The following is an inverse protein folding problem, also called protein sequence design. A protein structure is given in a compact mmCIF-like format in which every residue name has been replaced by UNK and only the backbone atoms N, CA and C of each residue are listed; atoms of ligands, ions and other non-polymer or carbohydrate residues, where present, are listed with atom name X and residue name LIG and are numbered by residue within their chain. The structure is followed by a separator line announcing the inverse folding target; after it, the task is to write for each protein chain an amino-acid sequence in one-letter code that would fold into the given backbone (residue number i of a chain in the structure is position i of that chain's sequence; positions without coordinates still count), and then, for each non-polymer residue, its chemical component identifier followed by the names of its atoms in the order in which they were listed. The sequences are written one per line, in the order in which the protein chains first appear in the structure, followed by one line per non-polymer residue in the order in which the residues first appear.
data_IF_423832451581
#
_entry.id   IF_423832451581
#
_cell.length_a   1.000
_cell.length_b   1.000
_cell.length_c   1.000
_cell.angle_alpha   90.00
_cell.angle_beta   90.00
_cell.angle_gamma   90.00
#
_symmetry.space_group_name_H-M   'P 1'
#
loop_
_entity.id
_entity.type
_entity.pdbx_description
1 polymer ?
#
# COMPACT_ATOMS: atom_id res chain seq x y z
N UNK A 1 89.47 32.05 54.67
CA UNK A 1 89.61 31.21 54.47
C UNK A 1 88.16 30.51 54.94
N UNK A 2 87.29 30.66 54.51
CA UNK A 2 85.69 30.85 54.51
C UNK A 2 85.27 29.77 53.58
N UNK A 3 84.69 29.06 54.34
CA UNK A 3 83.47 27.25 53.93
C UNK A 3 82.27 27.74 53.68
N UNK A 4 82.00 27.99 52.27
CA UNK A 4 80.65 27.94 51.88
C UNK A 4 79.81 27.05 51.88
N UNK A 5 78.66 26.83 52.63
CA UNK A 5 77.98 26.19 52.64
C UNK A 5 76.61 25.90 51.84
N UNK A 6 76.29 25.01 50.73
CA UNK A 6 75.50 24.91 49.99
C UNK A 6 74.66 24.36 50.27
N UNK A 7 73.17 24.67 50.32
CA UNK A 7 71.87 24.12 50.95
C UNK A 7 71.31 23.88 49.84
N UNK A 8 70.77 22.71 49.68
CA UNK A 8 70.38 22.03 48.81
C UNK A 8 68.93 22.12 49.17
N UNK A 9 68.27 23.26 48.27
CA UNK A 9 66.17 23.16 48.34
C UNK A 9 65.77 22.43 47.84
N UNK A 10 65.62 20.99 48.38
CA UNK A 10 64.23 20.27 46.90
C UNK A 10 62.59 21.00 46.98
N UNK A 11 62.64 21.15 45.65
CA UNK A 11 61.35 21.37 45.53
C UNK A 11 61.11 20.28 45.12
N UNK A 12 59.68 19.83 45.90
CA UNK A 12 58.48 18.79 45.75
C UNK A 12 57.68 19.03 44.78
N UNK A 13 57.78 18.93 43.46
CA UNK A 13 56.59 18.96 42.46
C UNK A 13 55.53 18.15 42.70
N UNK A 14 54.32 18.69 43.24
CA UNK A 14 53.49 17.96 42.98
C UNK A 14 52.64 18.07 41.89
N UNK A 15 52.98 16.63 41.13
CA UNK A 15 51.43 16.52 39.47
C UNK A 15 50.12 16.31 40.41
N UNK A 16 49.57 17.41 40.00
CA UNK A 16 48.17 17.46 40.14
C UNK A 16 47.29 16.25 38.79
N UNK A 17 47.51 15.03 39.22
CA UNK A 17 46.99 14.20 37.70
C UNK A 17 44.84 14.67 37.93
N UNK A 18 45.11 15.76 37.00
CA UNK A 18 43.41 15.79 36.68
C UNK A 18 42.79 14.95 35.55
N UNK A 19 42.39 13.64 36.58
CA UNK A 19 41.18 13.14 35.78
C UNK A 19 40.31 13.85 34.94
N UNK A 20 40.39 13.91 33.34
CA UNK A 20 39.56 14.94 32.64
C UNK A 20 38.77 13.08 32.38
N UNK A 21 37.38 13.78 33.10
CA UNK A 21 36.30 12.27 32.90
C UNK A 21 35.71 12.62 31.23
N UNK A 22 36.24 11.87 30.07
CA UNK A 22 35.41 12.28 28.90
C UNK A 22 34.38 11.43 28.80
N UNK A 23 33.23 12.38 29.02
CA UNK A 23 31.76 11.99 28.63
C UNK A 23 31.69 11.13 27.48
N UNK A 24 31.47 10.36 27.09
CA UNK A 24 31.11 9.97 25.64
C UNK A 24 29.56 10.32 25.45
N UNK A 25 29.18 11.29 24.80
CA UNK A 25 28.00 11.53 24.40
C UNK A 25 28.04 10.79 22.91
N UNK A 26 27.43 9.49 23.31
CA UNK A 26 26.60 8.51 22.77
C UNK A 26 26.18 9.33 21.55
N UNK A 27 26.14 9.75 20.67
CA UNK A 27 25.75 10.44 19.15
C UNK A 27 24.63 9.08 18.75
N UNK A 28 23.70 9.15 19.31
CA UNK A 28 22.52 8.06 18.76
C UNK A 28 22.22 8.77 17.21
N UNK A 29 22.76 8.20 16.20
CA UNK A 29 22.64 8.27 14.80
C UNK A 29 21.12 8.03 14.56
N UNK A 30 20.35 9.02 14.49
CA UNK A 30 18.85 8.70 14.50
C UNK A 30 18.87 8.36 12.72
N UNK A 31 19.17 6.87 12.17
CA UNK A 31 18.90 6.50 11.22
C UNK A 31 17.40 6.81 10.42
N UNK A 32 17.97 8.41 9.22
CA UNK A 32 16.95 9.08 8.80
C UNK A 32 16.05 7.54 7.53
N UNK A 33 14.71 7.00 9.02
CA UNK A 33 14.01 5.84 7.75
C UNK A 33 13.92 6.58 6.22
N UNK A 34 14.73 5.72 5.33
CA UNK A 34 14.20 6.30 4.08
C UNK A 34 12.94 5.95 3.44
N UNK A 35 11.97 7.14 3.26
CA UNK A 35 10.48 6.58 3.38
C UNK A 35 10.33 6.24 1.52
N UNK A 36 10.47 4.80 1.92
CA UNK A 36 10.31 4.68 -0.20
C UNK A 36 8.77 4.90 0.27
N UNK A 37 8.64 5.64 -1.03
CA UNK A 37 7.42 5.90 -1.30
C UNK A 37 6.80 4.64 -2.75
N UNK A 38 5.97 3.85 -1.42
CA UNK A 38 5.33 2.20 -2.30
C UNK A 38 3.97 3.28 -2.66
N UNK A 39 3.73 3.89 -3.88
CA UNK A 39 2.92 4.55 -4.37
C UNK A 39 2.87 3.87 -5.70
N UNK A 40 1.45 3.70 -6.35
CA UNK A 40 1.07 3.33 -7.59
C UNK A 40 -0.36 3.79 -8.36
N UNK A 41 -0.16 4.27 -9.42
CA UNK A 41 -0.77 4.49 -10.29
C UNK A 41 -1.55 3.11 -11.35
N UNK A 42 -2.64 3.10 -11.33
CA UNK A 42 -3.30 2.09 -12.37
C UNK A 42 -4.17 3.12 -13.00
N UNK A 43 -4.18 2.51 -14.48
CA UNK A 43 -5.26 3.31 -15.70
C UNK A 43 -6.04 2.16 -15.10
N UNK A 44 -6.97 2.52 -15.70
CA UNK A 44 -8.23 2.01 -16.16
C UNK A 44 -8.59 2.13 -17.54
N UNK A 45 -8.47 1.10 -18.81
CA UNK A 45 -8.89 1.20 -19.78
C UNK A 45 -10.33 0.05 -20.22
N UNK A 46 -11.01 0.59 -21.22
CA UNK A 46 -12.40 -0.21 -21.45
C UNK A 46 -12.15 -1.23 -21.74
N UNK A 47 -12.93 -2.28 -21.14
CA UNK A 47 -13.80 -3.19 -21.65
C UNK A 47 -14.71 -3.91 -22.16
N UNK A 48 -15.25 -5.08 -23.16
CA UNK A 48 -16.63 -5.08 -23.50
C UNK A 48 -17.54 -3.99 -24.14
N UNK A 49 -16.75 -3.15 -24.77
CA UNK A 49 -17.46 -2.32 -25.69
C UNK A 49 -17.85 -1.33 -24.93
N UNK A 50 -17.78 -1.16 -23.86
CA UNK A 50 -17.61 0.12 -23.19
C UNK A 50 -16.70 1.07 -23.53
N UNK A 51 -17.20 2.65 -22.48
CA UNK A 51 -16.83 3.89 -22.36
C UNK A 51 -16.12 3.92 -21.26
N UNK A 52 -15.87 3.08 -20.53
CA UNK A 52 -15.44 3.47 -18.98
C UNK A 52 -13.76 3.07 -18.43
N UNK A 53 -13.24 4.57 -18.27
CA UNK A 53 -12.39 4.70 -18.12
C UNK A 53 -12.24 5.14 -16.30
N UNK A 54 -10.77 5.12 -15.96
CA UNK A 54 -10.88 5.48 -14.47
C UNK A 54 -8.97 6.04 -14.26
N UNK A 55 -8.99 5.99 -13.06
CA UNK A 55 -7.57 5.96 -12.50
C UNK A 55 -7.69 5.73 -10.73
N UNK A 56 -7.07 4.78 -10.60
CA UNK A 56 -6.88 4.23 -8.77
C UNK A 56 -5.41 4.63 -8.50
N UNK A 57 -5.41 5.48 -7.44
CA UNK A 57 -3.84 5.74 -6.89
C UNK A 57 -3.91 5.14 -5.04
N UNK A 58 -2.71 4.14 -5.25
CA UNK A 58 -2.42 3.21 -3.77
C UNK A 58 -1.41 4.14 -3.14
N UNK A 59 -1.58 3.95 -2.26
CA UNK A 59 0.07 4.27 -1.35
C UNK A 59 -0.14 3.92 0.10
N UNK A 60 0.80 2.81 0.65
CA UNK A 60 1.27 2.53 1.39
C UNK A 60 1.95 3.67 2.18
N UNK A 61 1.56 3.57 3.55
CA UNK A 61 1.96 4.46 4.74
C UNK A 61 2.01 3.55 6.06
N UNK A 62 3.08 3.60 6.28
CA UNK A 62 3.29 2.27 8.01
C UNK A 62 2.24 1.28 8.23
N UNK A 63 2.27 0.41 6.77
CA UNK A 63 1.39 -0.65 6.74
C UNK A 63 0.13 -0.75 6.45
N UNK A 64 -0.58 0.68 6.40
CA UNK A 64 -1.86 0.91 6.04
C UNK A 64 -2.06 1.19 4.58
N UNK A 65 -2.46 0.53 3.28
CA UNK A 65 -2.81 0.84 2.14
C UNK A 65 -4.02 1.76 1.97
N UNK A 66 -4.05 2.94 1.20
CA UNK A 66 -4.78 3.74 1.36
C UNK A 66 -5.02 3.91 -0.62
N UNK A 67 -6.18 3.64 -1.03
CA UNK A 67 -7.03 4.20 -2.30
C UNK A 67 -8.10 4.99 -2.38
N UNK A 68 -7.29 5.57 -3.44
CA UNK A 68 -8.25 6.81 -4.35
C UNK A 68 -8.26 6.73 -5.51
N UNK A 69 -9.87 6.19 -6.23
CA UNK A 69 -10.07 5.66 -7.56
C UNK A 69 -10.86 6.79 -7.87
N UNK A 70 -10.96 7.02 -9.44
CA UNK A 70 -11.92 8.09 -9.69
C UNK A 70 -12.01 7.20 -11.00
N UNK A 71 -13.65 6.93 -11.67
CA UNK A 71 -14.23 6.90 -12.60
C UNK A 71 -14.84 7.28 -13.89
N UNK A 72 -14.87 7.49 -14.87
CA UNK A 72 -15.55 8.31 -15.62
C UNK A 72 -16.53 7.00 -17.01
N UNK A 73 -16.83 7.81 -17.68
CA UNK A 73 -17.75 7.07 -18.85
C UNK A 73 -18.57 5.58 -18.35
N UNK A 74 -19.03 5.44 -16.84
CA UNK A 74 -19.73 4.40 -16.83
C UNK A 74 -21.63 4.98 -16.75
N UNK A 75 -22.14 4.39 -16.52
CA UNK A 75 -23.40 4.49 -15.93
C UNK A 75 -23.97 5.04 -14.83
N UNK A 76 -25.01 5.46 -15.02
CA UNK A 76 -25.49 6.16 -13.77
C UNK A 76 -25.99 4.88 -12.92
N UNK A 77 -25.83 4.64 -11.73
CA UNK A 77 -26.43 3.64 -10.87
C UNK A 77 -25.19 3.05 -9.96
N UNK A 78 -24.93 2.02 -9.47
CA UNK A 78 -24.27 1.31 -8.30
C UNK A 78 -23.38 0.12 -9.18
N UNK A 79 -22.14 0.21 -9.44
CA UNK A 79 -21.02 -0.56 -9.70
C UNK A 79 -20.21 -1.10 -8.77
N UNK A 80 -19.79 -2.27 -9.38
CA UNK A 80 -18.78 -2.93 -8.24
C UNK A 80 -17.58 -2.83 -8.81
N UNK A 81 -16.43 -3.21 -8.19
CA UNK A 81 -15.14 -2.73 -8.45
C UNK A 81 -14.37 -3.79 -7.51
N UNK A 82 -13.21 -4.87 -8.04
CA UNK A 82 -12.62 -5.99 -7.33
C UNK A 82 -11.35 -5.71 -8.07
N UNK A 83 -10.20 -6.65 -7.09
CA UNK A 83 -8.92 -6.89 -7.72
C UNK A 83 -8.91 -8.34 -7.94
N UNK A 84 -8.69 -8.56 -9.23
CA UNK A 84 -8.52 -10.07 -9.85
C UNK A 84 -6.85 -10.07 -9.72
N UNK A 85 -6.98 -11.59 -9.90
CA UNK A 85 -5.77 -12.14 -9.88
C UNK A 85 -4.52 -12.25 -10.29
N UNK A 86 -4.42 -11.73 -11.81
CA UNK A 86 -3.14 -11.52 -12.80
C UNK A 86 -3.59 -9.94 -13.57
N UNK A 87 -2.52 -8.98 -13.70
CA UNK A 87 -2.29 -8.44 -13.82
C UNK A 87 -2.56 -7.96 -15.37
N UNK A 88 -3.28 -9.25 -16.45
CA UNK A 88 -3.49 -9.14 -17.13
C UNK A 88 -5.07 -8.82 -17.60
N UNK A 89 -4.88 -7.87 -18.82
CA UNK A 89 -6.09 -7.07 -19.41
C UNK A 89 -5.91 -7.35 -20.55
N UNK A 90 -5.20 -8.22 -21.33
CA UNK A 90 -4.98 -8.06 -22.75
C UNK A 90 -6.34 -8.72 -23.67
N UNK A 91 -7.31 -9.29 -23.02
CA UNK A 91 -8.86 -9.82 -23.30
C UNK A 91 -9.52 -9.07 -23.60
N UNK A 92 -10.70 -8.66 -24.73
CA UNK A 92 -11.51 -7.62 -24.60
C UNK A 92 -12.89 -7.71 -23.82
N UNK A 93 -12.88 -8.83 -23.54
CA UNK A 93 -13.70 -8.86 -22.27
C UNK A 93 -13.76 -8.73 -20.45
N UNK A 94 -12.24 -7.92 -20.50
CA UNK A 94 -11.18 -8.63 -19.12
C UNK A 94 -11.08 -10.11 -18.61
N UNK A 95 -11.53 -10.65 -19.00
CA UNK A 95 -11.39 -12.31 -18.75
C UNK A 95 -9.91 -12.54 -18.42
N UNK A 96 -9.33 -12.41 -18.95
CA UNK A 96 -8.02 -12.66 -18.95
C UNK A 96 -7.23 -12.34 -17.72
N UNK A 97 -7.46 -11.74 -16.62
CA UNK A 97 -7.19 -11.65 -15.40
C UNK A 97 -7.29 -12.73 -13.98
N UNK A 98 -8.66 -12.97 -14.71
CA UNK A 98 -9.05 -14.54 -14.16
C UNK A 98 -10.07 -14.28 -12.87
N UNK A 99 -9.96 -14.90 -11.84
CA UNK A 99 -11.29 -14.61 -10.97
C UNK A 99 -11.16 -13.37 -9.43
N UNK A 100 -11.63 -13.08 -8.78
CA UNK A 100 -11.51 -12.36 -7.92
C UNK A 100 -9.86 -12.99 -7.19
N UNK A 101 -8.94 -12.00 -6.50
CA UNK A 101 -8.07 -12.24 -6.16
C UNK A 101 -8.50 -12.81 -4.47
N UNK A 102 -8.48 -14.03 -4.18
CA UNK A 102 -8.78 -15.17 -2.98
C UNK A 102 -7.61 -15.91 -2.58
N UNK A 103 -6.64 -15.41 -1.89
CA UNK A 103 -5.22 -16.06 -1.67
C UNK A 103 -5.64 -17.06 0.06
N UNK A 104 -6.60 -16.23 0.58
CA UNK A 104 -7.14 -17.07 1.39
C UNK A 104 -8.66 -17.75 1.54
N UNK A 105 -8.46 -18.44 0.50
CA UNK A 105 -9.63 -19.47 0.25
C UNK A 105 -10.79 -19.09 0.77
N UNK A 106 -11.38 -17.79 1.23
CA UNK A 106 -12.85 -17.48 1.76
C UNK A 106 -13.53 -17.31 0.70
N UNK A 107 -14.93 -17.53 1.26
CA UNK A 107 -16.35 -17.47 0.50
C UNK A 107 -16.16 -15.56 0.04
N UNK A 108 -16.65 -15.26 -1.34
CA UNK A 108 -16.99 -14.17 -1.67
C UNK A 108 -18.32 -13.17 -0.63
N UNK A 109 -17.94 -11.92 -0.75
CA UNK A 109 -18.62 -11.54 0.89
C UNK A 109 -18.15 -9.88 1.03
N UNK A 110 -19.13 -9.07 1.28
CA UNK A 110 -19.07 -7.99 1.86
C UNK A 110 -17.39 -7.77 2.61
N UNK A 111 -16.79 -6.82 2.11
CA UNK A 111 -15.71 -6.57 2.88
C UNK A 111 -15.60 -6.49 4.37
N UNK A 112 -14.93 -7.10 5.12
CA UNK A 112 -14.75 -7.10 6.98
C UNK A 112 -16.12 -8.38 7.19
N UNK A 113 -16.94 -8.94 6.46
CA UNK A 113 -17.80 -9.84 6.87
C UNK A 113 -17.08 -10.77 7.78
N UNK A 114 -18.13 -11.59 8.80
CA UNK A 114 -17.18 -12.47 9.83
C UNK A 114 -17.34 -13.78 8.98
N UNK A 115 -18.27 -13.97 7.73
CA UNK A 115 -18.67 -14.97 7.30
C UNK A 115 -17.55 -15.30 6.06
N UNK A 116 -16.61 -14.39 5.93
CA UNK A 116 -15.75 -14.50 4.64
C UNK A 116 -15.61 -13.18 3.72
N UNK A 117 -14.82 -12.66 3.13
CA UNK A 117 -14.16 -12.42 1.76
C UNK A 117 -13.25 -11.86 1.34
N UNK A 118 -13.50 -12.27 0.03
CA UNK A 118 -12.08 -11.85 -0.84
C UNK A 118 -11.18 -11.12 -0.29
N UNK A 119 -9.58 -11.03 -0.67
CA UNK A 119 -9.01 -10.13 -0.41
C UNK A 119 -9.11 -8.85 -1.74
N UNK A 120 -9.82 -9.50 -2.60
CA UNK A 120 -10.02 -8.49 -3.93
C UNK A 120 -11.08 -7.66 -3.91
N UNK A 121 -12.27 -8.36 -3.00
CA UNK A 121 -13.71 -7.49 -2.63
C UNK A 121 -13.93 -6.10 -2.16
N UNK A 122 -13.22 -5.45 -2.91
CA UNK A 122 -13.39 -4.20 -2.38
C UNK A 122 -14.85 -3.37 -2.17
N UNK A 123 -15.73 -3.67 -3.42
CA UNK A 123 -17.26 -3.37 -3.39
C UNK A 123 -17.51 -2.36 -4.08
N UNK A 124 -18.76 -2.01 -3.77
CA UNK A 124 -19.78 -1.18 -4.84
C UNK A 124 -19.57 0.48 -4.69
N UNK A 125 -19.34 1.10 -5.45
CA UNK A 125 -19.33 2.66 -5.37
C UNK A 125 -20.63 3.31 -6.36
N UNK A 126 -21.13 4.30 -6.18
CA UNK A 126 -21.89 5.01 -6.79
C UNK A 126 -21.30 6.08 -7.88
N UNK A 127 -22.22 5.93 -8.99
CA UNK A 127 -21.83 6.79 -10.77
C UNK A 127 -22.96 7.98 -10.96
N UNK A 128 -22.74 8.86 -10.83
CA UNK A 128 -23.55 10.42 -10.57
C UNK A 128 -24.27 10.07 -12.46
N UNK A 129 -25.34 11.04 -12.76
CA UNK A 129 -26.01 11.02 -14.10
C UNK A 129 -24.67 11.84 -14.87
N UNK A 130 -23.48 12.30 -14.64
CA UNK A 130 -22.64 12.57 -15.73
C UNK A 130 -22.03 11.53 -16.00
N UNK A 131 -21.75 10.35 -15.52
CA UNK A 131 -21.15 8.75 -15.43
C UNK A 131 -19.71 9.01 -14.51
N UNK A 132 -19.86 9.89 -13.86
CA UNK A 132 -18.37 9.92 -12.56
C UNK A 132 -18.38 9.25 -11.43
N UNK A 133 -17.54 8.57 -10.86
CA UNK A 133 -17.99 7.95 -9.84
C UNK A 133 -16.59 7.79 -8.77
N UNK A 134 -16.64 7.96 -8.04
CA UNK A 134 -15.61 7.74 -6.56
C UNK A 134 -15.56 6.54 -5.67
N UNK A 135 -14.09 6.28 -5.55
CA UNK A 135 -14.05 5.27 -4.15
C UNK A 135 -12.88 5.71 -2.99
N UNK A 136 -12.55 6.04 -2.14
CA UNK A 136 -11.93 5.89 -1.13
C UNK A 136 -11.92 4.44 0.02
N UNK A 137 -10.43 4.22 0.11
CA UNK A 137 -10.60 3.28 1.12
C UNK A 137 -9.52 2.64 1.53
N UNK A 138 -8.75 2.39 2.86
CA UNK A 138 -7.97 1.87 3.84
C UNK A 138 -8.11 0.37 4.67
N UNK A 139 -6.79 0.26 4.25
CA UNK A 139 -6.83 -1.43 4.53
C UNK A 139 -5.47 -1.49 5.10
N UNK A 140 -5.02 -2.08 6.21
CA UNK A 140 -3.99 -3.38 6.76
C UNK A 140 -3.48 -4.44 5.94
N UNK A 141 -4.27 -5.34 5.44
CA UNK A 141 -5.02 -6.33 4.75
C UNK A 141 -4.19 -6.61 3.04
N UNK A 142 -3.70 -5.44 3.04
CA UNK A 142 -2.94 -5.06 1.34
C UNK A 142 -1.67 -4.62 1.68
N UNK A 143 -0.66 -4.96 0.88
CA UNK A 143 1.17 -4.35 0.52
C UNK A 143 1.18 -3.83 -0.42
N UNK A 144 2.31 -3.17 -0.83
CA UNK A 144 2.58 -2.85 -2.22
C UNK A 144 3.81 -3.51 -2.49
N UNK A 145 4.00 -4.81 -3.09
CA UNK A 145 5.58 -4.97 -3.24
C UNK A 145 6.40 -5.99 -2.26
N UNK A 146 5.57 -6.09 -0.85
CA UNK A 146 6.14 -7.05 0.25
C UNK A 146 6.13 -8.73 -0.17
N UNK A 147 6.70 -9.19 0.36
CA UNK A 147 7.01 -11.07 0.74
C UNK A 147 5.66 -11.81 0.81
N UNK A 148 4.58 -10.90 1.82
CA UNK A 148 3.73 -11.74 1.69
C UNK A 148 2.51 -11.51 0.84
N UNK A 149 2.68 -12.89 -0.06
CA UNK A 149 1.92 -13.04 -1.51
C UNK A 149 0.05 -12.99 -1.05
N UNK A 150 -0.26 -13.33 0.55
CA UNK A 150 -1.78 -13.10 0.35
C UNK A 150 -2.51 -11.51 0.74
N UNK A 151 -1.21 -10.69 0.93
CA UNK A 151 -1.25 -9.23 1.16
C UNK A 151 -0.72 -8.34 -0.21
N UNK A 152 0.15 -8.72 -0.95
CA UNK A 152 0.91 -8.08 -1.94
C UNK A 152 0.13 -7.65 -3.35
N UNK A 153 -0.70 -6.91 -3.83
CA UNK A 153 -1.28 -6.58 -4.58
C UNK A 153 -0.41 -6.19 -5.98
N UNK A 154 0.58 -6.26 -6.26
CA UNK A 154 1.41 -6.17 -6.89
C UNK A 154 0.96 -7.37 -7.93
N UNK A 155 1.18 -7.10 -9.43
CA UNK A 155 0.82 -8.20 -10.12
C UNK A 155 -0.80 -8.75 -10.34
N UNK A 156 -1.38 -7.99 -9.67
CA UNK A 156 -3.18 -8.09 -9.87
C UNK A 156 -3.87 -6.94 -10.45
N UNK A 157 -5.15 -7.28 -11.12
CA UNK A 157 -5.77 -6.62 -12.03
C UNK A 157 -6.46 -5.65 -11.30
N UNK A 158 -7.12 -4.53 -11.63
CA UNK A 158 -8.82 -3.94 -11.09
C UNK A 158 -9.49 -4.35 -12.29
N UNK A 159 -10.62 -5.10 -11.95
CA UNK A 159 -11.63 -4.68 -12.43
C UNK A 159 -13.15 -3.97 -12.09
N UNK A 160 -14.06 -2.98 -13.16
CA UNK A 160 -15.06 -2.82 -12.95
C UNK A 160 -15.84 -3.20 -13.68
N UNK A 161 -16.64 -3.35 -12.78
CA UNK A 161 -18.45 -4.22 -13.43
C UNK A 161 -19.35 -3.19 -13.94
N UNK A 162 -20.19 -3.82 -14.48
CA UNK A 162 -21.48 -3.23 -15.12
C UNK A 162 -22.54 -2.89 -13.97
N UNK A 163 -22.66 -4.15 -13.08
CA UNK A 163 -23.60 -3.72 -11.81
C UNK A 163 -22.82 -3.73 -10.62
N UNK A 164 -23.64 -4.06 -9.71
CA UNK A 164 -23.59 -3.55 -8.16
C UNK A 164 -23.29 -5.45 -7.90
N UNK A 165 -22.22 -5.48 -6.75
CA UNK A 165 -21.74 -6.49 -6.13
C UNK A 165 -23.24 -6.52 -5.39
N UNK A 166 -23.75 -8.24 -5.49
CA UNK A 166 -24.83 -8.48 -4.01
C UNK A 166 -24.09 -8.86 -3.09
N UNK A 167 -22.80 -9.17 -2.62
CA UNK A 167 -21.65 -9.54 -1.54
C UNK A 167 -22.56 -10.80 -1.13
N UNK A 168 -23.48 -11.57 -1.81
CA UNK A 168 -23.97 -12.63 -1.62
C UNK A 168 -23.60 -14.32 -2.90
N UNK A 169 -23.88 -13.46 -4.00
CA UNK A 169 -23.46 -14.82 -5.33
C UNK A 169 -22.13 -14.99 -4.80
N UNK A 170 -21.91 -16.93 -5.01
CA UNK A 170 -20.58 -17.63 -5.13
C UNK A 170 -20.50 -17.07 -6.68
N UNK A 171 -19.08 -17.00 -7.47
CA UNK A 171 -17.98 -16.94 -6.48
C UNK A 171 -17.85 -15.21 -6.54
N UNK A 172 -18.55 -14.41 -7.08
CA UNK A 172 -17.93 -13.17 -7.34
C UNK A 172 -19.44 -12.09 -7.24
N UNK A 173 -20.40 -11.96 -6.38
CA UNK A 173 -21.43 -11.10 -6.64
C UNK A 173 -22.52 -11.07 -7.42
N UNK A 174 -22.31 -11.55 -8.70
CA UNK A 174 -23.28 -11.94 -9.60
C UNK A 174 -23.46 -9.82 -9.96
N UNK A 175 -22.10 -9.11 -10.02
CA UNK A 175 -21.76 -7.87 -10.58
C UNK A 175 -21.58 -7.58 -12.08
N UNK A 176 -21.86 -8.67 -12.73
CA UNK A 176 -22.12 -8.50 -14.28
C UNK A 176 -21.07 -8.50 -15.10
N UNK A 177 -20.54 -7.51 -16.74
CA UNK A 177 -19.84 -7.51 -17.48
C UNK A 177 -18.82 -7.24 -16.71
N UNK A 178 -17.55 -7.23 -17.07
CA UNK A 178 -16.59 -6.09 -16.80
C UNK A 178 -16.42 -5.19 -17.60
N UNK A 179 -16.42 -4.39 -17.38
CA UNK A 179 -16.75 -2.48 -18.12
C UNK A 179 -15.14 -2.39 -18.02
N UNK A 180 -14.08 -2.25 -16.76
CA UNK A 180 -12.80 -2.11 -17.54
C UNK A 180 -11.80 -2.60 -16.57
N UNK A 181 -10.15 -2.52 -17.47
CA UNK A 181 -9.61 -3.45 -16.66
C UNK A 181 -8.32 -2.45 -16.26
N UNK A 182 -7.67 -2.80 -15.47
CA UNK A 182 -6.15 -1.93 -15.13
C UNK A 182 -4.98 -2.92 -14.28
N UNK A 183 -4.05 -3.06 -14.59
CA UNK A 183 -3.13 -4.20 -14.56
C UNK A 183 -2.40 -3.23 -13.10
N UNK A 184 -2.25 -3.55 -12.06
CA UNK A 184 -1.32 -3.20 -10.72
C UNK A 184 0.25 -4.14 -10.87
N UNK A 185 1.22 -2.63 -11.82
CA UNK A 185 2.34 -2.64 -11.62
C UNK A 185 3.59 -1.67 -11.46
N UNK A 186 4.50 -2.14 -11.32
CA UNK A 186 5.34 -1.53 -11.06
C UNK A 186 6.19 -0.60 -12.19
#
# INVERSE_FOLDING_TARGET
MKKISLSLMSIIFIAFLSCKEEKKESQVKKEKKEVVKNEIIVLLEAKSESNSAGKMFFKEEDGIVKLDAKFIGLSQGIHAVHIHEKADCSSVDGKSSGGHWNPTFKNHGKWGNEKGYHKGDIGNFEVDENGYGNLMMETNEWCIGCEDETKNIIGKAIIVHQGADDFESQPSGAAGVRVSCGGIIK
#
